data_IF_063687644663
#
_entry.id   IF_063687644663
#
_cell.length_a   1.000
_cell.length_b   1.000
_cell.length_c   1.000
_cell.angle_alpha   90.00
_cell.angle_beta   90.00
_cell.angle_gamma   90.00
#
_symmetry.space_group_name_H-M   'P 1'
#
loop_
_entity.id
_entity.type
_entity.pdbx_description
1 polymer ?
#
# COMPACT_ATOMS: atom_id res chain seq x y z
N UNK A 1 32.15 -7.21 -12.62
CA UNK A 1 31.43 -6.75 -11.50
C UNK A 1 29.59 -6.90 -11.70
N UNK A 2 29.68 -7.94 -10.39
CA UNK A 2 28.49 -8.58 -10.17
C UNK A 2 27.38 -7.63 -10.09
N UNK A 3 26.21 -7.51 -10.15
CA UNK A 3 25.64 -6.43 -9.95
C UNK A 3 24.33 -7.18 -8.51
N UNK A 4 24.81 -6.08 -7.92
CA UNK A 4 23.82 -6.26 -6.33
C UNK A 4 22.62 -6.56 -6.35
N UNK A 5 22.15 -7.86 -6.19
CA UNK A 5 20.71 -8.22 -5.97
C UNK A 5 20.18 -7.27 -5.09
N UNK A 6 19.52 -5.78 -5.46
CA UNK A 6 18.72 -5.15 -4.37
C UNK A 6 17.52 -6.07 -4.28
N UNK A 7 17.21 -6.26 -2.75
CA UNK A 7 16.34 -7.04 -1.96
C UNK A 7 14.92 -6.61 -2.51
N UNK A 8 14.88 -5.38 -3.09
CA UNK A 8 13.33 -4.95 -3.31
C UNK A 8 12.93 -5.44 -4.90
N UNK A 9 13.72 -6.73 -5.38
CA UNK A 9 13.72 -7.16 -6.82
C UNK A 9 12.65 -8.35 -6.27
N UNK A 10 11.05 -8.02 -6.02
CA UNK A 10 10.34 -8.89 -6.97
C UNK A 10 8.77 -8.13 -7.38
N UNK A 11 8.66 -6.97 -7.30
CA UNK A 11 7.40 -5.81 -8.01
C UNK A 11 7.29 -6.85 -8.79
N UNK A 12 5.94 -6.70 -9.10
CA UNK A 12 5.76 -7.24 -10.74
C UNK A 12 5.98 -6.52 -11.57
N UNK A 13 6.70 -6.76 -12.25
CA UNK A 13 7.10 -5.71 -13.90
C UNK A 13 6.07 -5.35 -14.83
N UNK A 14 5.53 -3.79 -14.76
CA UNK A 14 4.11 -3.88 -16.17
C UNK A 14 4.72 -3.24 -17.07
N UNK A 15 3.85 -4.09 -18.09
CA UNK A 15 4.00 -3.74 -19.25
C UNK A 15 4.52 -2.70 -19.93
N UNK A 16 3.27 -1.45 -19.22
CA UNK A 16 3.71 0.37 -19.30
C UNK A 16 5.23 0.83 -18.97
N UNK A 17 5.23 0.40 -17.91
CA UNK A 17 6.76 0.99 -17.30
C UNK A 17 8.21 0.48 -18.10
N UNK A 18 7.64 -1.01 -19.14
CA UNK A 18 9.09 -1.21 -19.95
C UNK A 18 8.84 -0.49 -21.17
N UNK A 19 7.83 -0.31 -21.54
CA UNK A 19 7.24 0.64 -22.62
C UNK A 19 7.84 1.82 -22.72
N UNK A 20 7.75 2.90 -22.02
CA UNK A 20 7.62 3.98 -21.01
C UNK A 20 9.30 4.22 -21.11
N UNK A 21 10.12 2.96 -20.32
CA UNK A 21 11.72 3.45 -20.36
C UNK A 21 12.20 3.12 -21.17
N UNK A 22 11.73 2.21 -22.20
CA UNK A 22 12.34 2.05 -23.59
C UNK A 22 11.67 3.55 -24.80
N UNK A 23 10.70 4.00 -24.65
CA UNK A 23 10.67 5.26 -25.35
C UNK A 23 11.57 5.86 -24.88
N UNK A 24 11.05 6.29 -23.51
CA UNK A 24 12.11 7.59 -23.13
C UNK A 24 13.90 7.81 -23.29
N UNK A 25 14.47 6.09 -23.36
CA UNK A 25 15.42 6.41 -23.99
C UNK A 25 15.86 6.36 -25.34
N UNK A 26 14.88 6.09 -26.36
CA UNK A 26 14.34 6.06 -27.69
C UNK A 26 14.61 7.29 -28.08
N UNK A 27 13.30 8.58 -27.37
CA UNK A 27 13.40 9.64 -27.68
C UNK A 27 14.51 10.37 -26.96
N UNK A 28 15.43 10.11 -26.04
CA UNK A 28 16.90 10.94 -25.59
C UNK A 28 17.91 10.79 -26.77
N UNK A 29 17.69 9.52 -27.03
CA UNK A 29 18.92 8.61 -27.77
C UNK A 29 18.88 9.58 -29.47
N UNK A 30 17.62 9.71 -29.66
CA UNK A 30 16.84 10.47 -31.15
C UNK A 30 16.92 11.57 -31.04
N UNK A 31 17.38 12.74 -30.11
CA UNK A 31 16.99 14.13 -30.04
C UNK A 31 18.59 14.22 -30.06
N UNK A 32 19.85 13.13 -29.58
CA UNK A 32 21.09 13.58 -29.54
C UNK A 32 21.59 13.57 -31.09
N UNK A 33 21.00 12.02 -31.51
CA UNK A 33 21.53 11.78 -32.94
C UNK A 33 21.10 12.94 -33.86
N UNK A 34 19.68 13.53 -34.05
CA UNK A 34 19.15 14.50 -34.57
C UNK A 34 20.35 16.03 -34.33
N UNK A 35 20.55 16.40 -33.13
CA UNK A 35 21.43 17.30 -33.10
C UNK A 35 22.87 17.50 -33.69
N UNK A 36 23.46 16.22 -33.36
CA UNK A 36 24.80 15.79 -33.77
C UNK A 36 24.47 15.62 -35.69
N UNK A 37 23.58 15.05 -35.85
CA UNK A 37 23.33 15.57 -37.57
C UNK A 37 23.23 17.05 -37.89
N UNK A 38 22.43 17.74 -37.64
CA UNK A 38 22.13 18.43 -37.77
C UNK A 38 23.83 19.79 -37.42
N UNK A 39 24.16 19.52 -36.30
CA UNK A 39 25.98 20.18 -36.16
C UNK A 39 26.60 19.60 -37.61
N UNK A 40 26.63 18.63 -37.50
CA UNK A 40 27.82 17.69 -38.76
C UNK A 40 27.46 18.45 -40.08
N UNK A 41 25.91 18.74 -40.30
CA UNK A 41 25.38 19.11 -42.25
C UNK A 41 25.64 20.99 -41.97
N UNK A 42 26.12 21.77 -40.72
CA UNK A 42 26.05 23.38 -40.45
C UNK A 42 27.80 22.98 -41.05
N UNK A 43 28.44 22.56 -39.93
CA UNK A 43 29.68 22.41 -40.29
C UNK A 43 30.41 21.84 -41.83
N UNK A 44 29.99 21.08 -42.30
CA UNK A 44 29.50 19.84 -43.72
C UNK A 44 29.51 21.80 -44.39
N UNK A 45 28.03 22.34 -44.90
CA UNK A 45 27.71 23.26 -45.85
C UNK A 45 28.12 24.35 -45.32
N UNK A 46 28.85 25.15 -44.00
CA UNK A 46 29.49 26.37 -43.82
C UNK A 46 31.18 26.45 -43.15
N UNK A 47 31.85 24.84 -43.21
CA UNK A 47 32.90 24.99 -43.10
C UNK A 47 34.04 25.69 -43.84
N UNK A 48 33.77 25.66 -44.47
CA UNK A 48 34.60 26.51 -45.80
C UNK A 48 34.52 27.81 -45.90
N UNK A 49 33.26 28.21 -45.87
CA UNK A 49 33.01 30.03 -46.08
C UNK A 49 32.84 30.84 -44.99
N UNK A 50 32.16 30.09 -43.76
CA UNK A 50 31.80 31.24 -42.53
C UNK A 50 32.83 31.49 -41.20
N UNK A 51 33.51 30.48 -41.03
CA UNK A 51 34.61 30.22 -39.93
C UNK A 51 35.97 30.01 -40.73
N UNK A 52 36.61 31.50 -41.06
CA UNK A 52 38.00 31.53 -41.25
C UNK A 52 39.11 30.61 -40.71
N UNK A 53 38.46 29.53 -40.03
CA UNK A 53 39.40 28.31 -39.33
C UNK A 53 39.47 26.62 -40.10
N UNK A 54 39.55 27.29 -41.49
CA UNK A 54 39.15 26.21 -42.23
C UNK A 54 40.46 25.57 -42.65
N UNK A 55 41.96 26.31 -42.57
CA UNK A 55 42.97 25.22 -41.95
C UNK A 55 44.32 26.15 -40.72
N UNK A 56 43.65 25.58 -39.33
CA UNK A 56 43.97 25.86 -38.73
C UNK A 56 45.21 24.86 -38.02
N UNK A 57 46.43 24.83 -38.72
CA UNK A 57 47.71 24.03 -38.41
C UNK A 57 47.56 22.95 -39.78
N UNK A 58 46.78 23.07 -40.85
CA UNK A 58 46.83 22.09 -41.32
C UNK A 58 45.93 21.08 -41.83
N UNK A 59 44.86 20.99 -40.34
CA UNK A 59 43.95 20.32 -40.26
C UNK A 59 42.37 20.39 -41.02
N UNK A 60 42.47 19.69 -41.98
CA UNK A 60 41.01 20.12 -42.40
C UNK A 60 39.82 19.99 -41.61
N UNK A 61 39.12 21.09 -41.15
CA UNK A 61 37.79 20.71 -40.84
C UNK A 61 36.69 20.33 -41.03
N UNK A 62 36.72 20.33 -42.41
CA UNK A 62 35.40 19.70 -43.14
C UNK A 62 35.70 17.64 -42.28
N UNK A 63 36.82 17.60 -42.35
CA UNK A 63 37.10 15.70 -41.56
C UNK A 63 36.93 16.08 -40.18
N UNK A 64 36.63 17.05 -39.86
CA UNK A 64 35.93 17.08 -38.23
C UNK A 64 34.53 16.83 -38.51
N UNK A 65 33.70 16.89 -39.74
CA UNK A 65 32.31 16.77 -39.78
C UNK A 65 31.87 15.28 -39.63
N UNK A 66 32.93 14.15 -40.33
CA UNK A 66 32.31 12.90 -40.42
C UNK A 66 32.01 11.92 -39.46
N UNK A 67 32.79 12.91 -38.43
CA UNK A 67 32.74 11.84 -36.68
C UNK A 67 31.28 12.45 -36.14
N UNK A 68 30.90 13.67 -36.76
CA UNK A 68 29.54 13.90 -36.23
C UNK A 68 28.44 13.08 -37.19
N UNK A 69 28.41 13.10 -37.98
CA UNK A 69 27.49 12.63 -39.03
C UNK A 69 27.54 11.21 -38.84
N UNK A 70 28.88 10.26 -38.99
CA UNK A 70 28.77 9.05 -38.62
C UNK A 70 28.37 8.18 -37.47
N UNK A 71 28.52 9.66 -35.90
CA UNK A 71 27.84 9.48 -34.57
C UNK A 71 26.20 9.38 -34.85
N UNK A 72 25.92 10.71 -35.48
CA UNK A 72 24.33 10.70 -35.90
C UNK A 72 23.35 9.35 -36.06
N UNK A 73 24.21 9.05 -37.57
CA UNK A 73 23.35 7.81 -38.03
C UNK A 73 23.22 6.30 -36.83
N UNK A 74 24.78 6.37 -36.12
CA UNK A 74 24.20 5.00 -35.16
C UNK A 74 23.61 5.23 -34.41
N UNK A 75 23.25 6.43 -33.53
CA UNK A 75 22.20 6.89 -32.31
C UNK A 75 20.87 6.77 -33.16
N UNK A 76 20.50 7.20 -34.11
CA UNK A 76 19.28 6.90 -34.52
C UNK A 76 19.14 5.43 -35.29
N UNK A 77 20.08 4.74 -35.50
CA UNK A 77 19.92 3.21 -35.33
C UNK A 77 19.13 2.24 -34.04
N UNK A 78 20.12 2.66 -33.09
CA UNK A 78 19.84 2.82 -32.16
C UNK A 78 18.76 3.03 -31.82
N UNK A 79 18.44 4.46 -31.63
CA UNK A 79 16.70 4.69 -31.40
C UNK A 79 15.51 3.95 -31.99
N UNK A 80 15.74 3.90 -33.28
CA UNK A 80 14.83 3.11 -34.27
C UNK A 80 14.87 1.12 -33.53
N UNK A 81 15.81 0.95 -33.18
CA UNK A 81 15.88 -0.54 -32.62
C UNK A 81 15.73 -0.50 -31.68
N UNK A 82 15.44 0.40 -30.40
CA UNK A 82 14.76 0.40 -29.25
C UNK A 82 13.48 0.81 -29.50
N UNK A 83 12.81 1.74 -30.26
CA UNK A 83 11.19 1.72 -30.70
C UNK A 83 10.77 0.21 -31.27
N UNK A 84 12.08 -0.54 -32.32
CA UNK A 84 10.98 -1.65 -32.61
C UNK A 84 10.99 -2.89 -31.47
N UNK A 85 11.86 -2.94 -30.58
CA UNK A 85 12.12 -3.81 -29.71
C UNK A 85 10.89 -3.60 -28.48
N UNK A 86 10.41 -2.43 -28.39
CA UNK A 86 8.93 -2.37 -27.64
C UNK A 86 7.83 -3.41 -27.87
N UNK A 87 7.79 -3.10 -29.69
CA UNK A 87 6.44 -3.87 -29.94
C UNK A 87 6.60 -5.69 -29.68
N UNK A 88 7.47 -6.02 -29.13
CA UNK A 88 8.30 -7.24 -28.94
C UNK A 88 8.09 -8.01 -27.52
N UNK A 89 7.42 -7.57 -27.14
CA UNK A 89 7.60 -7.19 -24.93
C UNK A 89 6.20 -8.16 -25.35
N UNK A 90 6.15 -9.47 -24.67
CA UNK A 90 5.24 -10.47 -23.87
C UNK A 90 4.29 -9.41 -22.95
N UNK A 91 2.97 -9.88 -22.98
CA UNK A 91 2.06 -9.51 -22.02
C UNK A 91 1.13 -10.88 -21.36
N UNK A 92 1.10 -10.40 -20.24
CA UNK A 92 0.40 -11.46 -19.73
C UNK A 92 -0.83 -10.98 -18.54
N UNK A 93 -2.22 -10.82 -18.96
CA UNK A 93 -3.42 -10.10 -18.16
C UNK A 93 -3.46 -10.45 -17.15
N UNK A 94 -3.51 -9.72 -15.59
CA UNK A 94 -4.17 -10.33 -14.82
C UNK A 94 -5.32 -9.19 -14.43
N UNK A 95 -6.65 -9.51 -14.71
CA UNK A 95 -7.71 -8.85 -13.93
C UNK A 95 -7.91 -8.21 -12.28
N UNK A 96 -8.13 -7.49 -11.94
CA UNK A 96 -8.26 -6.98 -10.24
C UNK A 96 -9.54 -7.26 -10.02
N UNK A 97 -9.68 -8.73 -9.03
CA UNK A 97 -10.91 -9.14 -8.20
C UNK A 97 -11.59 -7.55 -7.49
N UNK A 98 -11.29 -6.48 -7.58
CA UNK A 98 -12.08 -5.44 -7.09
C UNK A 98 -12.34 -4.12 -7.83
N UNK A 99 -12.18 -3.99 -9.11
CA UNK A 99 -12.80 -3.35 -9.61
C UNK A 99 -13.15 -3.98 -11.46
N UNK A 100 -12.48 -5.23 -11.74
CA UNK A 100 -12.35 -5.46 -13.34
C UNK A 100 -11.51 -5.16 -13.75
N UNK A 101 -10.70 -4.72 -13.07
CA UNK A 101 -9.78 -3.48 -14.53
C UNK A 101 -8.28 -4.80 -15.19
N UNK A 102 -8.16 -4.65 -16.54
CA UNK A 102 -7.13 -5.63 -16.62
C UNK A 102 -5.65 -4.65 -16.66
N UNK A 103 -4.83 -5.37 -16.14
CA UNK A 103 -3.50 -4.82 -15.70
C UNK A 103 -2.60 -5.91 -16.72
N UNK A 104 -1.82 -5.17 -17.41
CA UNK A 104 -0.80 -5.64 -18.31
C UNK A 104 0.19 -6.03 -17.87
N UNK A 105 1.08 -7.32 -17.53
CA UNK A 105 2.52 -7.50 -17.17
C UNK A 105 3.41 -8.17 -18.19
N UNK A 106 4.86 -7.92 -18.03
CA UNK A 106 5.74 -8.38 -18.99
C UNK A 106 5.69 -10.20 -18.72
N UNK A 107 5.60 -10.53 -17.82
CA UNK A 107 5.57 -11.92 -16.67
C UNK A 107 4.71 -12.11 -16.25
N UNK A 108 4.36 -13.64 -15.65
CA UNK A 108 3.29 -13.51 -14.62
C UNK A 108 3.83 -13.08 -13.18
N UNK A 109 2.56 -12.40 -13.05
CA UNK A 109 3.31 -11.99 -11.41
C UNK A 109 2.79 -12.48 -10.18
N UNK A 110 4.24 -12.72 -9.87
CA UNK A 110 4.39 -13.59 -8.06
C UNK A 110 4.09 -13.06 -7.15
N UNK A 111 4.00 -11.92 -7.04
CA UNK A 111 3.54 -11.61 -5.54
C UNK A 111 2.40 -10.05 -5.76
N UNK A 112 1.85 -9.55 -4.86
CA UNK A 112 0.95 -9.11 -4.73
C UNK A 112 1.37 -7.82 -5.51
N UNK A 113 0.68 -6.87 -6.26
CA UNK A 113 0.67 -5.88 -6.74
C UNK A 113 -0.50 -4.51 -6.82
N UNK A 114 -0.46 -3.36 -7.00
CA UNK A 114 -0.97 -2.30 -7.26
C UNK A 114 -1.81 -1.73 -8.41
N UNK A 115 -3.20 -2.36 -8.41
CA UNK A 115 -4.30 -1.54 -9.59
C UNK A 115 -3.93 -0.56 -9.86
N UNK A 116 -4.00 -0.34 -10.99
CA UNK A 116 -3.84 1.39 -11.81
C UNK A 116 -5.07 1.89 -11.42
N UNK A 117 -6.08 1.63 -11.30
CA UNK A 117 -7.55 2.17 -11.40
C UNK A 117 -8.01 2.53 -10.15
N UNK A 118 -7.99 1.51 -8.91
CA UNK A 118 -8.45 1.12 -7.70
C UNK A 118 -7.25 1.58 -6.84
N UNK A 119 -6.47 1.52 -7.09
CA UNK A 119 -5.10 1.38 -6.30
C UNK A 119 -5.18 0.91 -5.02
N UNK A 120 -6.01 -0.43 -5.01
CA UNK A 120 -5.87 -1.70 -4.06
C UNK A 120 -4.66 -2.42 -4.44
N UNK A 121 -4.37 -2.87 -3.02
CA UNK A 121 -3.28 -3.90 -3.21
C UNK A 121 -3.99 -5.69 -3.77
N UNK A 122 -3.84 -5.82 -4.72
CA UNK A 122 -4.02 -7.08 -5.22
C UNK A 122 -3.53 -8.37 -5.05
N UNK A 123 -4.13 -9.30 -4.24
CA UNK A 123 -3.34 -10.01 -3.47
C UNK A 123 -2.93 -11.37 -4.67
N UNK A 124 -1.78 -11.83 -4.53
CA UNK A 124 -1.36 -13.22 -5.51
C UNK A 124 -0.69 -14.32 -4.59
N UNK A 125 -1.12 -15.18 -5.57
CA UNK A 125 -0.59 -16.41 -4.41
C UNK A 125 0.20 -17.75 -5.69
N UNK A 126 1.54 -18.10 -5.95
CA UNK A 126 1.69 -18.78 -7.01
C UNK A 126 1.40 -18.27 -8.27
N UNK A 127 1.54 -17.17 -8.51
CA UNK A 127 1.32 -16.71 -9.92
C UNK A 127 -0.53 -16.28 -10.44
N UNK A 128 -1.27 -16.46 -9.16
CA UNK A 128 -2.61 -16.59 -9.47
C UNK A 128 -3.22 -15.81 -8.64
N UNK A 129 -4.02 -14.09 -9.40
CA UNK A 129 -4.77 -13.77 -8.17
C UNK A 129 -5.87 -14.29 -7.85
N UNK A 130 -5.86 -14.03 -6.39
CA UNK A 130 -6.96 -14.72 -5.30
C UNK A 130 -7.89 -13.75 -5.55
N UNK A 131 -8.94 -14.31 -5.31
CA UNK A 131 -10.70 -14.13 -4.96
C UNK A 131 -10.88 -13.16 -3.89
N UNK A 132 -11.82 -12.41 -3.91
CA UNK A 132 -11.59 -11.39 -2.33
C UNK A 132 -13.52 -11.57 -2.47
N UNK A 133 -13.57 -11.34 -1.20
CA UNK A 133 -14.78 -11.69 -0.66
C UNK A 133 -14.97 -10.36 0.04
N UNK A 134 -15.92 -10.07 0.13
CA UNK A 134 -16.79 -8.77 0.30
C UNK A 134 -17.30 -9.01 1.47
N UNK A 135 -16.93 -8.19 2.95
CA UNK A 135 -17.71 -8.43 4.50
C UNK A 135 -18.00 -6.94 4.87
N UNK A 136 -19.50 -7.39 5.15
CA UNK A 136 -19.57 -5.91 5.74
C UNK A 136 -19.24 -5.51 7.39
N UNK A 137 -18.80 -4.68 7.18
CA UNK A 137 -18.28 -4.50 8.91
C UNK A 137 -19.39 -4.22 9.68
N UNK A 138 -19.34 -4.92 10.64
CA UNK A 138 -20.55 -4.69 12.13
C UNK A 138 -20.81 -4.14 12.34
N UNK A 139 -19.57 -2.63 12.61
CA UNK A 139 -20.14 -1.46 13.75
C UNK A 139 -20.75 -0.49 12.46
N UNK A 140 -20.17 -0.17 11.55
CA UNK A 140 -20.21 0.80 10.76
C UNK A 140 -20.99 0.47 9.50
N UNK A 141 -21.05 -0.64 9.12
CA UNK A 141 -22.18 -1.13 8.04
C UNK A 141 -21.10 -1.29 6.77
N UNK A 142 -19.79 -0.40 6.32
CA UNK A 142 -19.10 -0.69 5.46
C UNK A 142 -18.73 -1.58 4.90
N UNK A 143 -18.54 -1.67 3.38
CA UNK A 143 -17.99 -3.14 2.95
C UNK A 143 -16.60 -2.67 2.64
N UNK A 144 -16.38 -4.33 2.97
CA UNK A 144 -14.77 -4.34 3.25
C UNK A 144 -14.63 -5.58 2.48
N UNK A 145 -13.16 -5.82 1.88
CA UNK A 145 -12.77 -7.43 1.33
C UNK A 145 -11.12 -7.57 2.05
N UNK A 146 -11.79 -9.19 1.87
CA UNK A 146 -10.99 -10.34 2.38
C UNK A 146 -10.19 -11.15 1.32
N UNK A 147 -9.35 -11.71 1.35
CA UNK A 147 -8.47 -12.75 0.40
C UNK A 147 -8.20 -13.91 1.85
N UNK A 148 -7.61 -14.91 0.92
CA UNK A 148 -7.49 -16.35 1.90
C UNK A 148 -5.94 -16.02 2.70
N UNK A 149 -5.66 -15.12 1.84
CA UNK A 149 -3.88 -14.56 2.80
C UNK A 149 -4.37 -13.13 3.47
N UNK A 150 -5.30 -12.82 3.92
CA UNK A 150 -6.10 -11.80 5.00
C UNK A 150 -5.87 -12.80 6.08
N UNK A 151 -5.03 -12.01 6.81
CA UNK A 151 -5.58 -12.51 8.66
C UNK A 151 -5.97 -11.64 9.50
N UNK A 152 -5.83 -10.67 9.43
CA UNK A 152 -6.60 -9.43 10.24
C UNK A 152 -7.11 -8.75 8.94
N UNK A 153 -8.28 -8.38 9.27
CA UNK A 153 -9.26 -7.19 8.35
C UNK A 153 -9.61 -6.20 9.39
N UNK A 154 -9.04 -4.67 9.10
CA UNK A 154 -9.66 -3.34 9.68
C UNK A 154 -10.17 -2.63 8.60
N UNK A 155 -11.38 -2.41 9.44
CA UNK A 155 -12.38 -1.42 8.50
C UNK A 155 -11.95 -0.28 8.18
N UNK A 156 -11.83 -0.16 6.62
CA UNK A 156 -11.09 1.24 5.86
C UNK A 156 -11.82 2.56 6.52
N UNK A 157 -13.17 1.97 6.79
CA UNK A 157 -14.05 3.78 6.99
C UNK A 157 -14.02 3.89 8.67
N UNK A 158 -14.01 2.77 9.86
CA UNK A 158 -14.30 3.40 11.03
C UNK A 158 -12.94 2.68 11.97
N UNK A 159 -11.87 2.27 10.95
CA UNK A 159 -10.35 1.84 11.60
C UNK A 159 -10.84 1.05 12.88
N UNK A 160 -11.87 -0.06 12.80
CA UNK A 160 -11.73 -1.32 13.96
C UNK A 160 -11.23 -2.57 12.88
N UNK A 161 -10.66 -3.32 13.79
CA UNK A 161 -10.85 -4.60 13.47
C UNK A 161 -12.00 -5.53 13.71
N UNK A 162 -12.13 -6.12 12.32
CA UNK A 162 -13.54 -7.05 12.29
C UNK A 162 -13.07 -8.23 12.09
N UNK A 163 -13.66 -8.85 13.10
CA UNK A 163 -13.21 -10.11 13.48
C UNK A 163 -14.06 -10.84 12.35
N UNK A 164 -12.92 -11.66 11.92
CA UNK A 164 -12.56 -13.28 11.30
C UNK A 164 -13.15 -14.15 11.97
N UNK A 165 -13.63 -14.96 11.37
CA UNK A 165 -14.15 -16.48 11.69
C UNK A 165 -13.75 -17.26 10.68
N UNK A 166 -13.17 -18.44 10.89
CA UNK A 166 -12.66 -19.77 10.25
C UNK A 166 -14.04 -20.30 9.89
N UNK A 167 -14.48 -20.49 8.50
CA UNK A 167 -15.86 -20.84 8.10
C UNK A 167 -15.68 -22.52 8.13
N UNK A 168 -14.12 -23.39 8.36
CA UNK A 168 -14.10 -24.90 8.92
C UNK A 168 -14.11 -24.90 9.95
N UNK A 169 -13.54 -24.02 11.04
CA UNK A 169 -13.64 -24.38 12.62
C UNK A 169 -14.52 -23.48 13.58
N UNK A 170 -14.95 -22.51 12.78
CA UNK A 170 -15.89 -21.58 13.43
C UNK A 170 -14.95 -20.91 14.68
N UNK A 171 -13.59 -20.98 14.73
CA UNK A 171 -12.67 -20.37 15.52
C UNK A 171 -12.29 -18.96 15.02
N UNK A 172 -11.80 -17.75 15.59
CA UNK A 172 -11.59 -16.55 14.91
C UNK A 172 -10.55 -16.84 14.60
N UNK A 173 -10.01 -16.47 13.09
CA UNK A 173 -8.67 -16.29 12.38
C UNK A 173 -7.76 -15.49 13.06
N UNK A 174 -7.40 -14.56 13.86
CA UNK A 174 -7.46 -13.85 14.63
C UNK A 174 -8.11 -13.19 15.75
N UNK A 175 -7.22 -13.18 16.96
CA UNK A 175 -8.15 -12.71 18.37
C UNK A 175 -7.67 -11.51 18.26
N UNK A 176 -8.40 -10.44 18.28
CA UNK A 176 -8.01 -9.28 18.77
C UNK A 176 -7.61 -8.71 20.31
N UNK A 177 -6.86 -8.51 20.82
CA UNK A 177 -6.02 -8.10 22.28
C UNK A 177 -7.34 -7.61 22.82
N UNK A 178 -8.35 -8.75 24.14
CA UNK A 178 -9.65 -7.60 24.39
C UNK A 178 -11.05 -8.91 23.99
N UNK A 179 -10.78 -9.77 23.01
CA UNK A 179 -11.86 -10.45 22.47
C UNK A 179 -12.11 -11.85 23.97
N UNK A 180 -12.91 -12.69 24.50
CA UNK A 180 -12.76 -13.41 25.40
C UNK A 180 -13.14 -14.69 24.01
N UNK A 181 -12.20 -15.50 24.59
CA UNK A 181 -11.85 -16.45 23.96
C UNK A 181 -13.16 -17.66 23.98
N UNK A 182 -13.73 -17.84 24.74
CA UNK A 182 -14.51 -18.67 25.34
C UNK A 182 -16.12 -17.89 26.10
N UNK A 183 -17.01 -17.89 25.62
CA UNK A 183 -18.61 -17.44 26.55
C UNK A 183 -18.66 -18.37 27.93
N UNK A 184 -18.81 -17.95 28.37
CA UNK A 184 -19.71 -18.60 29.87
C UNK A 184 -20.62 -18.06 30.19
N UNK A 185 -21.17 -18.97 31.08
CA UNK A 185 -22.10 -18.86 31.52
C UNK A 185 -22.50 -17.57 32.29
N UNK A 186 -21.59 -18.09 33.46
CA UNK A 186 -21.51 -17.21 34.52
C UNK A 186 -22.12 -15.74 34.39
N UNK A 187 -21.36 -14.86 35.03
CA UNK A 187 -22.45 -13.50 35.19
C UNK A 187 -21.56 -12.52 35.91
N UNK A 188 -20.79 -11.62 35.32
CA UNK A 188 -19.64 -10.71 36.00
C UNK A 188 -20.11 -9.50 36.59
N UNK A 189 -19.67 -9.02 37.69
CA UNK A 189 -19.63 -7.41 37.88
C UNK A 189 -18.18 -6.93 37.82
N UNK A 190 -18.39 -5.70 36.67
CA UNK A 190 -17.68 -4.76 36.48
C UNK A 190 -17.07 -3.75 37.76
N UNK A 191 -15.94 -3.54 37.83
CA UNK A 191 -16.01 -2.52 38.60
C UNK A 191 -14.58 -1.63 38.29
N UNK A 192 -14.70 -0.17 38.42
CA UNK A 192 -13.65 0.48 38.40
C UNK A 192 -12.81 0.96 39.24
N UNK A 193 -11.64 0.77 39.37
CA UNK A 193 -10.52 0.06 40.44
C UNK A 193 -9.27 1.42 40.34
N UNK A 194 -9.19 2.47 39.24
CA UNK A 194 -8.61 3.16 39.12
C UNK A 194 -8.86 4.36 37.83
N UNK A 195 -7.73 5.40 37.96
CA UNK A 195 -7.85 6.39 37.09
C UNK A 195 -6.79 6.63 36.82
N UNK A 196 -5.81 6.77 35.55
CA UNK A 196 -5.19 6.63 34.74
C UNK A 196 -4.36 8.76 34.69
N UNK A 197 -3.76 8.88 34.07
CA UNK A 197 -3.06 10.55 34.20
C UNK A 197 -3.98 11.51 33.27
N UNK A 198 -4.88 10.57 32.84
CA UNK A 198 -6.22 12.02 31.63
C UNK A 198 -7.35 11.17 32.32
N UNK A 199 -7.55 12.08 33.29
CA UNK A 199 -8.65 11.89 34.16
C UNK A 199 -10.12 12.56 33.48
N UNK A 200 -9.56 13.49 32.18
CA UNK A 200 -10.85 14.26 31.36
C UNK A 200 -11.23 12.98 29.93
N UNK A 201 -10.49 12.59 29.25
CA UNK A 201 -10.87 11.51 28.84
C UNK A 201 -11.36 10.54 28.87
N UNK A 202 -11.62 9.90 30.24
CA UNK A 202 -11.55 8.57 31.09
C UNK A 202 -13.51 9.26 31.29
N UNK A 203 -13.24 10.40 31.74
CA UNK A 203 -14.95 11.13 31.90
C UNK A 203 -15.83 10.88 30.94
N UNK A 204 -15.26 11.05 29.88
CA UNK A 204 -15.81 11.64 28.39
C UNK A 204 -15.96 10.30 27.86
N UNK A 205 -15.57 9.22 28.20
CA UNK A 205 -15.41 8.08 27.79
C UNK A 205 -16.44 7.42 28.77
N UNK A 206 -16.48 7.06 30.22
CA UNK A 206 -17.54 6.77 30.26
C UNK A 206 -18.73 7.32 30.43
N UNK A 207 -18.64 8.87 30.44
CA UNK A 207 -19.95 9.38 29.91
C UNK A 207 -21.09 8.86 29.09
N UNK A 208 -20.11 8.34 27.78
CA UNK A 208 -20.65 7.82 26.30
C UNK A 208 -21.25 6.30 26.68
N UNK A 209 -20.26 5.37 27.42
CA UNK A 209 -20.03 4.08 27.78
C UNK A 209 -21.49 3.55 28.89
N UNK A 210 -21.50 4.55 29.67
CA UNK A 210 -22.66 4.22 30.61
C UNK A 210 -23.97 4.80 30.35
N UNK A 211 -23.65 5.74 29.50
CA UNK A 211 -25.14 6.66 29.13
C UNK A 211 -25.03 7.45 30.92
N UNK A 212 -24.33 8.03 31.56
CA UNK A 212 -24.02 8.64 32.98
C UNK A 212 -24.10 9.93 32.56
N UNK A 213 -24.46 10.77 33.54
CA UNK A 213 -24.23 12.30 34.10
C UNK A 213 -22.36 12.85 34.31
N UNK A 214 -22.06 13.55 33.98
CA UNK A 214 -20.47 14.30 34.18
C UNK A 214 -20.54 14.32 35.38
N UNK A 215 -21.65 14.78 36.21
CA UNK A 215 -21.35 14.72 37.62
C UNK A 215 -21.73 13.26 38.43
N UNK A 216 -21.82 12.56 37.81
CA UNK A 216 -22.05 10.97 38.40
C UNK A 216 -21.01 10.08 38.21
N UNK A 217 -20.68 10.09 36.87
CA UNK A 217 -19.06 10.28 36.78
C UNK A 217 -18.27 10.43 37.32
N UNK A 218 -18.13 11.95 37.52
CA UNK A 218 -17.11 12.37 39.05
C UNK A 218 -17.02 11.61 40.08
N UNK A 219 -17.95 11.59 40.65
CA UNK A 219 -18.83 11.11 42.13
C UNK A 219 -18.32 9.96 42.09
N UNK A 220 -18.37 9.31 40.78
CA UNK A 220 -17.64 7.21 40.75
C UNK A 220 -16.44 7.12 41.02
N UNK A 221 -15.82 8.07 40.30
CA UNK A 221 -14.26 8.18 40.23
C UNK A 221 -13.90 8.74 41.38
N UNK A 222 -14.40 9.71 42.29
CA UNK A 222 -14.10 9.95 43.39
C UNK A 222 -14.01 8.76 44.91
N UNK A 223 -14.89 7.71 44.60
CA UNK A 223 -15.50 6.77 45.44
C UNK A 223 -14.83 5.46 45.22
N UNK A 224 -13.67 5.57 43.97
CA UNK A 224 -13.01 4.38 44.32
C UNK A 224 -12.59 3.24 45.36
N UNK A 225 -12.76 2.28 44.98
CA UNK A 225 -13.28 1.19 43.95
C UNK A 225 -14.82 1.35 43.92
N UNK A 226 -15.22 1.38 42.73
CA UNK A 226 -16.62 1.65 42.06
C UNK A 226 -17.22 0.36 41.38
N UNK A 227 -18.85 0.22 41.31
CA UNK A 227 -18.76 -0.95 41.02
C UNK A 227 -19.82 0.24 39.47
N UNK A 228 -19.58 -0.35 38.10
CA UNK A 228 -19.67 0.40 36.89
C UNK A 228 -21.58 -0.72 36.63
N UNK A 229 -21.36 -1.98 36.19
CA UNK A 229 -22.20 -2.75 35.64
C UNK A 229 -22.09 -3.93 36.44
N UNK A 230 -23.48 -4.42 36.58
CA UNK A 230 -23.32 -5.91 37.61
C UNK A 230 -24.27 -6.62 36.39
N UNK A 231 -24.38 -8.09 36.60
CA UNK A 231 -25.36 -8.91 35.37
C UNK A 231 -25.05 -9.36 34.45
N UNK A 232 -22.89 -8.53 34.08
CA UNK A 232 -22.88 -8.52 32.47
C UNK A 232 -22.44 -10.20 31.91
N UNK A 233 -21.83 -10.57 31.23
CA UNK A 233 -21.82 -11.80 30.31
C UNK A 233 -19.88 -11.36 30.58
N UNK A 234 -19.50 -12.39 30.38
CA UNK A 234 -17.87 -12.62 30.02
C UNK A 234 -17.48 -11.63 28.80
N UNK A 235 -18.10 -11.92 28.29
CA UNK A 235 -17.57 -10.48 26.82
C UNK A 235 -17.88 -9.32 26.65
N UNK A 236 -18.51 -8.68 27.65
CA UNK A 236 -19.12 -7.96 27.75
C UNK A 236 -18.89 -6.92 28.99
N UNK A 237 -17.76 -7.83 29.88
CA UNK A 237 -17.10 -7.09 30.74
C UNK A 237 -15.80 -7.07 30.34
N UNK A 238 -15.20 -7.86 29.77
CA UNK A 238 -13.70 -7.90 28.97
C UNK A 238 -13.41 -6.98 27.61
N UNK A 239 -14.62 -6.65 26.96
CA UNK A 239 -14.85 -5.92 25.86
C UNK A 239 -14.88 -4.18 26.69
N UNK A 240 -15.52 -4.19 27.73
CA UNK A 240 -15.75 -2.65 28.40
C UNK A 240 -14.26 -2.50 29.39
N UNK A 241 -13.53 -3.63 30.13
CA UNK A 241 -12.34 -3.49 30.43
C UNK A 241 -11.38 -3.28 29.29
N UNK A 242 -10.98 -3.51 28.40
CA UNK A 242 -10.56 -3.45 27.38
C UNK A 242 -10.79 -1.53 26.87
N UNK A 243 -12.08 -1.20 26.43
CA UNK A 243 -12.30 0.33 26.34
C UNK A 243 -11.77 0.96 27.50
N UNK A 244 -11.78 0.81 28.97
CA UNK A 244 -11.20 1.46 30.02
C UNK A 244 -10.01 1.99 30.06
N UNK A 245 -9.32 0.56 29.74
CA UNK A 245 -7.89 0.47 29.65
C UNK A 245 -7.16 1.48 28.54
N UNK A 246 -7.78 1.34 27.63
CA UNK A 246 -7.44 2.63 26.13
C UNK A 246 -7.51 4.02 26.46
N UNK A 247 -8.11 4.27 27.42
CA UNK A 247 -8.62 5.69 28.03
C UNK A 247 -8.45 6.13 29.70
N UNK A 248 -6.76 5.02 29.41
CA UNK A 248 -6.05 5.17 30.74
C UNK A 248 -6.55 4.82 32.28
N UNK A 249 -7.78 4.37 31.96
CA UNK A 249 -8.32 3.90 33.25
C UNK A 249 -7.98 2.01 33.89
N UNK A 250 -8.36 1.71 34.77
CA UNK A 250 -8.23 0.62 35.47
C UNK A 250 -9.96 -0.04 36.18
N UNK A 251 -9.95 -1.30 34.93
CA UNK A 251 -11.08 -1.65 36.02
C UNK A 251 -10.41 -3.23 35.90
N UNK A 252 -11.43 -4.22 36.50
CA UNK A 252 -11.42 -5.09 36.83
C UNK A 252 -12.46 -5.67 36.74
N UNK A 253 -12.90 -7.17 36.36
CA UNK A 253 -14.42 -7.56 36.71
C UNK A 253 -13.77 -8.88 37.48
N UNK A 254 -15.33 -9.44 38.45
CA UNK A 254 -15.57 -10.15 39.25
C UNK A 254 -16.65 -11.16 39.18
N UNK A 255 -16.31 -12.85 38.83
CA UNK A 255 -17.73 -13.35 39.05
C UNK A 255 -17.96 -13.03 39.96
N UNK A 256 -19.62 -12.72 39.56
CA UNK A 256 -20.67 -12.87 41.33
C UNK A 256 -21.09 -14.28 41.25
N UNK A 257 -19.97 -15.28 42.25
CA UNK A 257 -21.11 -15.92 42.86
C UNK A 257 -22.59 -16.02 43.09
N UNK A 258 -23.21 -16.78 42.42
CA UNK A 258 -24.73 -16.84 43.00
C UNK A 258 -24.74 -17.34 44.38
#
# INVERSE_FOLDING_TARGET
MKPEMDSRINTPVKRSDVIEGQWEKAITWGIFGLLSLLLGLIIFKYGDGWFQFGKFQGLDLTAISYPFLGLASILILYAIAKAASSRKVTSYTATCPYCGHDTMFVEQPMDDFACEDCHRRVPVMDGNVLDVTGIRCGFCGALNFMSDKTKVLICEECDREIPLLDAKTGEMRHAAKGYARVDDDAVYELMLVGVGKDREALINSLQHMLAMTRNQVKDMLDNLPAPMLKGINRRKAEMLTAQIEANEGRAEYRPMST
#
